data_IF_948049293121
#
_entry.id   IF_948049293121
#
_cell.length_a   1.000
_cell.length_b   1.000
_cell.length_c   1.000
_cell.angle_alpha   90.00
_cell.angle_beta   90.00
_cell.angle_gamma   90.00
#
_symmetry.space_group_name_H-M   'P 1'
#
loop_
_entity.id
_entity.type
_entity.pdbx_description
1 polymer ?
#
# COMPACT_ATOMS: atom_id res chain seq x y z
N UNK A 1 -43.11 -2.27 -25.36
CA UNK A 1 -42.26 -3.98 -24.95
C UNK A 1 -41.12 -3.98 -26.01
N UNK A 2 -40.81 -3.73 -27.33
CA UNK A 2 -39.95 -4.29 -28.17
C UNK A 2 -38.27 -2.91 -28.50
N UNK A 3 -39.33 -1.95 -27.31
CA UNK A 3 -37.81 -0.82 -27.20
C UNK A 3 -37.21 -0.84 -26.13
N UNK A 4 -38.15 -1.25 -25.47
CA UNK A 4 -37.19 -2.09 -23.85
C UNK A 4 -35.76 -3.45 -24.53
N UNK A 5 -36.24 -4.42 -25.66
CA UNK A 5 -35.47 -5.43 -25.71
C UNK A 5 -34.65 -4.72 -26.93
N UNK A 6 -34.63 -4.20 -26.97
CA UNK A 6 -33.38 -3.00 -27.80
C UNK A 6 -32.73 -2.51 -27.27
N UNK A 7 -33.02 -1.52 -25.96
CA UNK A 7 -32.46 -1.22 -25.40
C UNK A 7 -31.26 -2.02 -24.62
N UNK A 8 -32.52 -3.14 -24.35
CA UNK A 8 -31.07 -4.03 -23.26
C UNK A 8 -30.18 -5.15 -24.49
N UNK A 9 -30.63 -4.95 -25.80
CA UNK A 9 -29.44 -5.68 -26.86
C UNK A 9 -28.22 -4.40 -26.79
N UNK A 10 -28.92 -2.85 -26.87
CA UNK A 10 -27.77 -2.02 -27.51
C UNK A 10 -26.73 -2.30 -26.17
N UNK A 11 -27.56 -2.38 -25.15
CA UNK A 11 -26.51 -2.56 -23.46
C UNK A 11 -25.94 -3.81 -23.27
N UNK A 12 -26.16 -4.85 -23.81
CA UNK A 12 -25.73 -6.34 -24.15
C UNK A 12 -24.30 -6.21 -25.04
N UNK A 13 -24.50 -5.31 -26.37
CA UNK A 13 -23.58 -5.29 -27.60
C UNK A 13 -22.82 -4.43 -26.73
N UNK A 14 -22.85 -3.00 -25.98
CA UNK A 14 -21.86 -2.02 -25.53
C UNK A 14 -21.49 -2.91 -24.73
N UNK A 15 -21.86 -3.92 -23.67
CA UNK A 15 -21.08 -5.03 -22.84
C UNK A 15 -20.16 -6.13 -23.53
N UNK A 16 -20.42 -6.35 -24.80
CA UNK A 16 -19.53 -6.94 -25.13
C UNK A 16 -18.60 -6.42 -26.09
N UNK A 17 -18.71 -4.82 -26.35
CA UNK A 17 -17.36 -3.90 -26.80
C UNK A 17 -16.82 -3.44 -25.80
N UNK A 18 -17.31 -3.64 -24.77
CA UNK A 18 -16.10 -3.28 -23.34
C UNK A 18 -15.67 -4.53 -22.69
N UNK A 19 -15.81 -5.36 -23.46
CA UNK A 19 -14.55 -6.61 -23.05
C UNK A 19 -13.50 -6.44 -24.33
N UNK A 20 -13.63 -5.34 -24.80
CA UNK A 20 -12.50 -5.18 -25.83
C UNK A 20 -11.50 -4.43 -25.56
N UNK A 21 -11.93 -3.16 -24.42
CA UNK A 21 -10.67 -2.31 -23.93
C UNK A 21 -9.71 -3.18 -22.87
N UNK A 22 -8.33 -2.96 -23.61
CA UNK A 22 -6.93 -3.59 -22.45
C UNK A 22 -7.23 -2.52 -21.32
N UNK A 23 -7.85 -3.26 -20.73
CA UNK A 23 -7.91 -2.63 -18.76
C UNK A 23 -6.36 -2.83 -18.61
N UNK A 24 -5.76 -1.25 -18.39
CA UNK A 24 -3.85 -1.34 -18.34
C UNK A 24 -4.01 -0.56 -16.74
N UNK A 25 -4.81 -0.56 -16.00
CA UNK A 25 -5.01 0.21 -14.69
C UNK A 25 -4.15 -0.34 -13.61
N UNK A 26 -4.21 -1.28 -13.77
CA UNK A 26 -2.55 -2.41 -12.57
C UNK A 26 -1.32 -1.39 -12.91
N UNK A 27 -0.55 -0.65 -12.08
CA UNK A 27 0.41 -0.08 -12.13
C UNK A 27 1.41 -0.36 -10.83
N UNK A 28 1.69 -1.91 -11.20
CA UNK A 28 2.86 -2.25 -10.23
C UNK A 28 4.30 -1.37 -10.42
N UNK A 29 4.31 -0.07 -10.69
CA UNK A 29 5.76 0.60 -11.05
C UNK A 29 5.86 1.51 -9.95
N UNK A 30 4.59 2.17 -9.41
CA UNK A 30 4.51 3.52 -8.39
C UNK A 30 4.85 2.58 -7.26
N UNK A 31 4.42 1.22 -7.25
CA UNK A 31 4.22 0.50 -6.02
C UNK A 31 5.97 0.09 -5.91
N UNK A 32 6.38 -0.70 -6.79
CA UNK A 32 7.91 -0.92 -7.17
C UNK A 32 8.93 0.39 -6.65
N UNK A 33 8.73 1.82 -7.22
CA UNK A 33 9.33 2.89 -6.90
C UNK A 33 9.79 3.13 -4.93
N UNK A 34 8.33 2.74 -4.30
CA UNK A 34 7.88 3.10 -3.23
C UNK A 34 9.04 1.76 -2.41
N UNK A 35 8.81 0.70 -3.09
CA UNK A 35 9.66 -0.22 -2.30
C UNK A 35 10.62 0.11 -2.65
N UNK A 36 11.62 0.52 -3.65
CA UNK A 36 12.95 1.09 -3.59
C UNK A 36 12.82 2.29 -2.22
N UNK A 37 12.61 3.39 -2.69
CA UNK A 37 12.76 4.22 -1.54
C UNK A 37 12.70 3.73 0.04
N UNK A 38 12.03 2.88 0.26
CA UNK A 38 11.80 1.73 1.65
C UNK A 38 13.20 1.43 1.28
N UNK A 39 13.67 0.37 0.71
CA UNK A 39 15.29 0.14 0.80
C UNK A 39 16.63 1.37 1.26
N UNK A 40 15.97 2.22 0.13
CA UNK A 40 17.08 3.09 0.09
C UNK A 40 17.15 4.06 1.61
N UNK A 41 15.67 3.76 2.47
CA UNK A 41 15.31 4.35 3.44
C UNK A 41 16.74 3.48 4.16
N UNK A 42 17.16 2.20 4.22
CA UNK A 42 18.25 1.60 5.29
C UNK A 42 19.17 2.40 5.07
N UNK A 43 19.69 2.50 4.17
CA UNK A 43 21.27 3.67 3.04
C UNK A 43 21.16 4.63 4.36
N UNK A 44 19.87 5.48 4.13
CA UNK A 44 19.87 7.03 4.47
C UNK A 44 19.17 7.40 5.87
N UNK A 45 18.53 6.34 6.52
CA UNK A 45 18.50 6.86 8.07
C UNK A 45 19.51 6.76 8.96
N UNK A 46 20.51 5.86 8.92
CA UNK A 46 21.36 6.39 9.56
C UNK A 46 22.51 7.30 9.52
N UNK A 47 22.70 7.72 8.16
CA UNK A 47 23.54 8.70 8.07
C UNK A 47 22.83 10.52 8.49
N UNK A 48 20.95 10.33 8.24
CA UNK A 48 19.94 11.57 8.66
C UNK A 48 19.85 11.65 9.98
N UNK A 49 19.93 10.39 10.32
CA UNK A 49 19.12 10.44 11.99
C UNK A 49 20.35 10.19 13.08
N UNK A 50 20.59 10.65 14.36
CA UNK A 50 21.55 10.31 15.16
C UNK A 50 20.79 8.41 16.06
N UNK A 51 21.77 7.69 16.26
CA UNK A 51 21.19 6.69 17.14
C UNK A 51 20.82 7.12 18.42
N UNK A 52 19.64 6.31 18.25
CA UNK A 52 18.93 6.76 19.21
C UNK A 52 17.47 8.42 19.51
N UNK A 53 17.76 8.65 18.46
CA UNK A 53 16.90 10.22 18.07
C UNK A 53 15.44 9.29 17.65
N UNK A 54 14.46 9.19 18.60
CA UNK A 54 13.51 8.96 18.43
C UNK A 54 12.96 9.70 17.52
N UNK A 55 12.69 11.35 17.96
CA UNK A 55 11.80 12.29 17.23
C UNK A 55 12.40 12.48 15.41
N UNK A 56 13.85 12.45 15.67
CA UNK A 56 14.55 12.32 14.31
C UNK A 56 13.79 10.70 13.05
N UNK A 57 13.93 9.93 13.71
CA UNK A 57 13.26 8.77 13.42
C UNK A 57 11.84 8.95 12.51
N UNK A 58 11.30 9.23 13.72
CA UNK A 58 9.55 9.06 13.53
C UNK A 58 9.83 10.44 12.07
N UNK A 59 9.92 11.36 11.44
CA UNK A 59 10.08 12.48 11.02
C UNK A 59 10.58 12.26 9.65
N UNK A 60 11.67 10.76 9.77
CA UNK A 60 12.47 10.31 8.78
C UNK A 60 11.24 9.50 7.76
N UNK A 61 10.55 8.71 8.79
CA UNK A 61 10.19 7.39 8.35
C UNK A 61 8.66 7.96 8.03
N UNK A 62 8.22 8.78 8.69
CA UNK A 62 7.15 9.77 8.52
C UNK A 62 7.30 10.66 6.67
N UNK A 63 8.44 11.34 6.70
CA UNK A 63 8.55 11.70 5.54
C UNK A 63 8.71 11.36 3.85
N UNK A 64 9.01 9.89 4.66
CA UNK A 64 9.32 8.91 3.32
C UNK A 64 7.88 8.13 3.09
N UNK A 65 7.35 7.79 4.18
CA UNK A 65 5.97 7.37 4.03
C UNK A 65 4.94 8.39 3.20
N UNK A 66 5.16 10.37 3.52
CA UNK A 66 4.47 11.40 2.65
C UNK A 66 5.25 10.88 1.33
N UNK A 67 6.12 10.68 0.99
CA UNK A 67 6.26 10.78 -0.38
C UNK A 67 6.29 9.44 -1.06
N UNK A 68 5.94 8.22 -0.53
CA UNK A 68 5.22 7.07 -0.94
C UNK A 68 3.81 7.13 -0.88
N UNK A 69 3.08 7.54 -0.24
CA UNK A 69 1.85 8.08 -0.84
C UNK A 69 1.86 8.86 -1.53
N UNK A 70 2.11 10.02 -2.17
CA UNK A 70 2.22 10.93 -3.16
C UNK A 70 2.26 10.42 -4.21
N UNK A 71 3.49 9.66 -4.53
CA UNK A 71 3.77 8.73 -5.63
C UNK A 71 2.58 7.76 -6.01
N UNK A 72 2.23 6.87 -5.13
CA UNK A 72 1.02 6.27 -5.26
C UNK A 72 -0.04 6.85 -5.37
N UNK A 73 -0.68 7.88 -4.79
CA UNK A 73 -1.74 8.74 -4.73
C UNK A 73 -1.72 9.67 -5.92
N UNK A 74 -0.56 10.05 -6.27
CA UNK A 74 -0.41 10.42 -7.86
C UNK A 74 -0.94 9.66 -9.45
N UNK A 75 -0.26 8.52 -9.27
CA UNK A 75 -0.77 7.64 -9.65
C UNK A 75 -1.87 6.97 -10.02
N UNK A 76 -2.63 6.62 -8.81
CA UNK A 76 -3.87 6.35 -8.57
C UNK A 76 -5.17 7.81 -9.61
N UNK A 77 -4.46 8.93 -8.57
CA UNK A 77 -5.31 9.88 -8.90
C UNK A 77 -5.16 10.12 -10.84
N UNK A 78 -4.02 10.13 -11.00
CA UNK A 78 -3.67 10.57 -12.88
C UNK A 78 -4.63 9.50 -13.29
N UNK A 79 -4.95 8.11 -13.14
CA UNK A 79 -5.47 7.23 -13.90
C UNK A 79 -6.83 7.10 -13.60
N UNK A 80 -7.48 7.49 -12.50
CA UNK A 80 -8.54 7.90 -12.13
C UNK A 80 -9.56 8.51 -12.83
N UNK A 81 -8.76 10.07 -13.32
CA UNK A 81 -8.85 11.08 -13.80
C UNK A 81 -9.13 10.97 -15.22
N UNK A 82 -7.82 10.47 -16.05
CA UNK A 82 -7.95 10.49 -17.32
C UNK A 82 -7.89 8.98 -18.27
N UNK A 83 -7.87 7.81 -17.34
CA UNK A 83 -7.74 6.42 -17.92
C UNK A 83 -8.99 5.01 -17.43
N UNK A 84 -9.26 5.14 -15.95
CA UNK A 84 -10.42 4.50 -15.52
C UNK A 84 -11.45 4.87 -16.16
N UNK A 85 -12.16 3.53 -16.79
CA UNK A 85 -13.44 3.40 -16.43
C UNK A 85 -14.48 3.64 -15.44
N UNK A 86 -15.98 3.73 -15.55
CA UNK A 86 -16.85 3.85 -14.44
C UNK A 86 -16.54 2.28 -13.62
N UNK A 87 -16.01 1.17 -14.02
CA UNK A 87 -15.71 -0.05 -13.03
C UNK A 87 -14.43 0.21 -12.17
N UNK A 88 -13.65 0.38 -13.00
CA UNK A 88 -11.93 0.46 -12.21
C UNK A 88 -12.42 1.54 -11.50
N UNK A 89 -12.96 3.17 -11.53
CA UNK A 89 -13.24 3.83 -10.68
C UNK A 89 -13.54 3.15 -9.45
N UNK A 90 -14.70 2.70 -9.04
CA UNK A 90 -15.56 2.37 -7.84
C UNK A 90 -14.60 1.24 -7.07
N UNK A 91 -13.68 0.93 -8.38
CA UNK A 91 -12.81 -0.42 -7.85
C UNK A 91 -11.63 0.39 -7.16
N UNK A 92 -11.04 1.33 -7.47
CA UNK A 92 -10.21 1.99 -6.80
C UNK A 92 -10.79 2.72 -5.14
N UNK A 93 -11.91 3.29 -5.61
CA UNK A 93 -12.73 3.91 -4.46
C UNK A 93 -12.64 2.88 -3.73
N UNK A 94 -12.76 1.50 -3.54
CA UNK A 94 -13.43 0.67 -2.35
C UNK A 94 -12.13 0.12 -1.42
N UNK A 95 -10.96 -0.01 -2.54
CA UNK A 95 -9.67 -0.12 -2.18
C UNK A 95 -9.12 0.69 -1.39
N UNK A 96 -9.20 2.03 -1.55
CA UNK A 96 -8.63 3.54 -0.58
C UNK A 96 -9.27 3.28 0.40
N UNK A 97 -11.23 3.35 0.05
CA UNK A 97 -11.53 3.62 1.17
C UNK A 97 -11.49 2.04 2.33
N UNK A 98 -11.20 1.27 2.16
CA UNK A 98 -10.51 0.04 2.89
C UNK A 98 -9.09 0.40 3.90
N UNK A 99 -8.26 0.90 2.92
CA UNK A 99 -6.78 1.29 3.39
C UNK A 99 -6.81 2.97 4.26
N UNK A 100 -7.65 4.00 4.02
CA UNK A 100 -7.99 4.84 4.71
C UNK A 100 -8.21 5.01 5.97
N UNK A 101 -8.35 4.28 6.96
CA UNK A 101 -9.02 3.81 8.16
C UNK A 101 -7.75 3.33 8.95
N UNK A 102 -6.97 2.13 7.79
CA UNK A 102 -5.70 1.86 8.53
C UNK A 102 -4.64 2.86 8.57
N UNK A 103 -4.74 3.87 7.50
CA UNK A 103 -3.86 4.99 7.62
C UNK A 103 -4.11 5.94 8.42
N UNK A 104 -5.39 5.92 8.92
CA UNK A 104 -5.80 7.06 9.66
C UNK A 104 -5.46 6.75 11.38
N UNK A 105 -5.77 5.37 11.53
CA UNK A 105 -4.92 4.50 12.68
C UNK A 105 -3.56 4.77 12.88
N UNK A 106 -2.60 4.54 12.12
CA UNK A 106 -1.28 4.58 12.12
C UNK A 106 -0.92 6.29 12.33
N UNK A 107 -1.17 7.06 11.45
CA UNK A 107 -1.09 8.68 11.76
C UNK A 107 -1.05 8.51 13.73
N UNK A 108 -2.84 7.98 13.99
CA UNK A 108 -3.20 8.84 15.22
C UNK A 108 -1.51 7.93 16.37
N UNK A 109 -1.96 6.71 16.03
CA UNK A 109 -0.95 5.80 16.82
C UNK A 109 0.59 6.53 16.65
N UNK A 110 0.90 7.12 15.55
CA UNK A 110 2.27 7.96 15.17
C UNK A 110 2.32 9.38 16.14
N UNK A 111 1.22 10.74 15.80
CA UNK A 111 0.87 11.54 16.92
C UNK A 111 0.92 10.56 18.60
N UNK A 112 0.36 9.62 19.01
CA UNK A 112 -0.07 9.77 20.38
C UNK A 112 1.96 9.06 21.01
N UNK A 113 2.48 7.76 20.07
CA UNK A 113 3.47 7.72 20.59
C UNK A 113 4.77 8.80 20.39
N UNK A 114 4.57 9.79 19.75
CA UNK A 114 5.53 10.83 19.76
C UNK A 114 5.24 11.85 20.41
N UNK A 115 3.94 12.28 20.86
CA UNK A 115 3.94 13.31 21.88
C UNK A 115 3.63 12.85 23.31
N UNK A 116 2.96 11.35 23.67
CA UNK A 116 2.44 11.27 24.71
C UNK A 116 3.18 10.16 25.29
N UNK A 117 3.56 9.43 24.63
CA UNK A 117 4.21 8.07 24.98
C UNK A 117 5.37 8.00 24.55
N UNK A 118 6.87 8.86 24.68
CA UNK A 118 8.17 8.55 23.76
C UNK A 118 8.44 7.47 23.66
N UNK A 119 9.06 6.91 24.95
CA UNK A 119 9.92 5.72 25.40
C UNK A 119 9.16 4.54 25.22
N UNK A 120 7.81 4.63 24.23
CA UNK A 120 7.03 3.09 23.28
C UNK A 120 7.61 3.60 22.25
N UNK A 121 8.14 4.74 21.56
CA UNK A 121 8.27 5.15 20.26
C UNK A 121 8.93 3.36 19.32
N UNK A 122 9.40 2.94 19.79
CA UNK A 122 10.77 1.66 19.48
C UNK A 122 9.53 0.49 18.95
N UNK A 123 7.96 0.93 19.35
CA UNK A 123 6.74 -0.43 18.93
C UNK A 123 5.99 0.49 17.79
N UNK A 124 6.44 1.72 17.01
CA UNK A 124 5.79 2.21 15.92
C UNK A 124 6.29 1.59 14.64
N UNK A 125 7.16 1.17 14.59
CA UNK A 125 7.54 0.11 13.20
C UNK A 125 6.38 -0.98 12.74
N UNK A 126 6.28 -1.64 14.15
CA UNK A 126 5.96 -3.07 14.69
C UNK A 126 4.09 -2.22 13.90
N UNK A 127 3.63 -1.62 14.74
CA UNK A 127 2.30 -0.92 15.29
C UNK A 127 2.12 -0.71 13.36
N UNK A 128 2.38 0.03 12.41
CA UNK A 128 2.51 0.51 11.74
C UNK A 128 1.95 -0.71 10.48
N UNK A 129 3.48 -1.89 10.38
CA UNK A 129 3.37 -3.09 9.60
C UNK A 129 1.88 -4.02 9.76
N UNK A 130 1.20 -4.07 11.44
CA UNK A 130 0.51 -4.56 11.50
C UNK A 130 -0.90 -4.15 11.09
N UNK A 131 -1.10 -2.85 11.17
CA UNK A 131 -2.12 -2.05 10.60
C UNK A 131 -2.24 -1.90 9.15
N UNK A 132 -1.13 -1.37 8.35
CA UNK A 132 -1.13 -1.85 6.82
C UNK A 132 -1.42 -3.24 6.73
N UNK A 133 -1.22 -4.40 6.99
CA UNK A 133 -1.23 -5.67 6.73
C UNK A 133 -3.12 -5.69 7.12
N UNK A 134 -3.83 -4.95 8.01
CA UNK A 134 -4.88 -5.03 7.94
C UNK A 134 -5.93 -4.68 7.12
N UNK A 135 -5.10 -3.11 6.31
CA UNK A 135 -5.46 -2.79 5.01
C UNK A 135 -5.28 -3.38 4.21
N UNK A 136 -4.53 -4.16 3.52
CA UNK A 136 -3.96 -5.50 2.63
C UNK A 136 -5.08 -6.20 2.67
N UNK A 137 -5.38 -6.94 3.95
CA UNK A 137 -6.62 -7.83 3.71
C UNK A 137 -7.78 -7.30 3.80
N UNK A 138 -7.79 -5.86 4.13
CA UNK A 138 -9.44 -5.63 3.89
C UNK A 138 -9.89 -5.66 2.49
N UNK A 139 -8.54 -4.96 1.56
CA UNK A 139 -8.30 -4.66 0.34
C UNK A 139 -8.26 -5.74 -0.37
N UNK A 140 -8.44 -7.32 0.18
CA UNK A 140 -7.99 -8.85 -0.57
C UNK A 140 -8.94 -9.10 -1.28
N UNK A 141 -10.36 -8.43 -1.29
CA UNK A 141 -11.84 -8.99 -1.97
C UNK A 141 -11.67 -8.24 -3.48
N UNK A 142 -10.85 -7.22 -3.16
CA UNK A 142 -10.58 -6.18 -4.88
C UNK A 142 -9.52 -5.98 -5.35
N UNK A 143 -8.82 -7.24 -4.79
CA UNK A 143 -6.98 -6.99 -5.60
C UNK A 143 -7.04 -8.90 -5.99
N UNK A 144 -5.87 -8.98 -6.31
CA UNK A 144 -5.53 -10.20 -6.78
C UNK A 144 -5.47 -10.80 -6.09
N UNK A 145 -5.83 -12.22 -5.99
CA UNK A 145 -5.94 -13.75 -4.47
C UNK A 145 -4.67 -13.28 -3.87
N UNK A 146 -3.35 -13.64 -4.88
CA UNK A 146 -1.85 -13.61 -4.34
C UNK A 146 -1.83 -12.10 -3.07
N UNK A 147 -2.44 -11.06 -3.28
CA UNK A 147 -2.27 -10.04 -2.35
C UNK A 147 -2.28 -10.21 -1.00
N UNK A 148 -2.87 -11.61 -0.88
CA UNK A 148 -3.33 -11.97 0.77
C UNK A 148 -1.99 -12.54 1.87
N UNK A 149 -0.89 -13.31 0.82
CA UNK A 149 0.59 -13.09 1.18
C UNK A 149 1.28 -11.85 1.71
N UNK A 150 1.19 -11.01 0.84
CA UNK A 150 1.76 -10.20 1.01
C UNK A 150 1.11 -9.42 2.51
N UNK A 151 0.01 -9.42 2.55
CA UNK A 151 -0.63 -8.93 3.86
C UNK A 151 -0.34 -9.94 5.18
N UNK A 152 -0.16 -11.01 4.91
CA UNK A 152 0.66 -12.00 5.56
C UNK A 152 2.00 -11.81 6.02
N UNK A 153 2.61 -11.19 5.20
CA UNK A 153 4.03 -11.23 5.30
C UNK A 153 4.33 -9.79 6.07
N UNK A 154 3.45 -8.78 6.29
CA UNK A 154 3.16 -7.51 6.98
C UNK A 154 2.91 -7.87 8.05
N UNK A 155 1.93 -9.02 8.15
CA UNK A 155 1.75 -8.95 9.74
C UNK A 155 2.53 -9.94 10.33
N UNK A 156 3.14 -10.92 9.91
CA UNK A 156 4.35 -11.88 10.56
C UNK A 156 5.28 -10.91 10.78
N UNK A 157 6.03 -9.98 10.35
CA UNK A 157 7.40 -8.91 10.30
C UNK A 157 6.59 -7.92 11.14
N UNK A 158 5.14 -7.62 11.49
CA UNK A 158 4.97 -6.60 12.13
C UNK A 158 4.73 -7.22 13.49
N UNK A 159 4.61 -8.40 13.78
CA UNK A 159 4.03 -9.21 14.79
C UNK A 159 5.69 -9.71 15.34
N UNK A 160 6.99 -9.71 14.47
CA UNK A 160 8.27 -9.94 14.91
C UNK A 160 9.02 -8.89 15.36
N UNK A 161 8.79 -7.63 14.93
CA UNK A 161 9.15 -6.67 15.30
C UNK A 161 8.37 -6.21 16.89
N UNK A 162 7.34 -6.43 17.32
CA UNK A 162 6.45 -5.91 18.12
C UNK A 162 7.63 -6.80 19.41
N UNK A 163 7.51 -7.89 19.18
CA UNK A 163 8.27 -9.19 20.07
C UNK A 163 9.49 -8.88 20.04
N UNK A 164 10.31 -8.39 19.24
CA UNK A 164 11.99 -7.85 19.16
C UNK A 164 11.61 -6.60 19.55
N UNK A 165 10.83 -5.87 20.06
CA UNK A 165 10.99 -4.48 20.66
C UNK A 165 11.03 -4.29 22.00
N UNK A 166 12.81 -4.55 21.93
CA UNK A 166 13.23 -4.45 23.54
C UNK A 166 14.27 -3.34 23.60
N UNK A 167 14.01 -2.13 23.97
CA UNK A 167 14.67 -0.93 24.52
C UNK A 167 14.88 -0.21 22.98
N UNK A 168 15.95 1.08 23.09
CA UNK A 168 16.00 2.06 22.06
C UNK A 168 16.98 1.14 20.99
N UNK A 169 17.09 -0.59 21.33
CA UNK A 169 17.90 -0.99 19.87
C UNK A 169 16.82 -1.75 18.75
N UNK A 170 15.34 -1.22 19.12
CA UNK A 170 14.29 -1.46 18.15
C UNK A 170 14.29 -0.25 16.92
N UNK A 171 15.08 0.78 17.17
CA UNK A 171 15.25 2.08 15.68
C UNK A 171 16.32 1.71 15.16
N UNK A 172 16.51 0.33 14.43
CA UNK A 172 16.96 -0.07 13.64
C UNK A 172 16.26 -0.03 12.36
N UNK A 173 17.29 1.19 11.33
CA UNK A 173 17.00 1.43 10.31
C UNK A 173 16.46 -0.27 9.24
N UNK A 174 16.96 -1.38 9.33
CA UNK A 174 17.02 -2.36 9.03
C UNK A 174 15.35 -3.27 8.98
N UNK A 175 14.74 -2.99 9.81
CA UNK A 175 13.71 -3.78 10.28
C UNK A 175 12.65 -2.70 9.32
N UNK A 176 12.48 -1.62 9.48
CA UNK A 176 11.54 -1.07 8.89
C UNK A 176 11.44 -0.72 7.11
N UNK A 177 13.05 -0.55 6.73
CA UNK A 177 13.21 -0.63 5.57
C UNK A 177 13.35 -2.01 4.53
N UNK A 178 13.61 -2.59 5.26
CA UNK A 178 13.07 -4.10 4.59
C UNK A 178 11.80 -4.48 4.69
N UNK A 179 11.14 -5.02 5.77
CA UNK A 179 9.64 -5.17 5.91
C UNK A 179 9.25 -4.45 4.70
N UNK A 180 9.52 -2.95 4.66
CA UNK A 180 8.44 -2.00 4.21
C UNK A 180 8.83 -2.00 2.46
N UNK A 181 10.29 -2.23 2.01
CA UNK A 181 10.81 -2.88 0.62
C UNK A 181 10.39 -3.89 0.31
N UNK A 182 10.93 -4.90 1.07
CA UNK A 182 10.17 -6.24 0.01
C UNK A 182 8.43 -6.41 -0.02
N UNK A 183 7.93 -6.15 1.69
CA UNK A 183 6.25 -5.92 0.73
C UNK A 183 5.85 -5.41 -0.14
N UNK A 184 6.43 -3.66 -0.18
CA UNK A 184 6.25 -3.35 -1.59
C UNK A 184 6.64 -4.13 -2.72
N UNK A 185 7.76 -4.41 -2.96
CA UNK A 185 8.45 -5.04 -4.18
C UNK A 185 7.81 -6.23 -4.30
N UNK A 186 7.14 -6.85 -3.28
CA UNK A 186 6.46 -8.30 -3.30
C UNK A 186 4.74 -7.49 -4.16
N UNK A 187 4.57 -6.88 -3.43
CA UNK A 187 3.30 -6.27 -3.92
C UNK A 187 3.33 -5.89 -5.33
N UNK A 188 4.09 -4.89 -5.66
CA UNK A 188 4.54 -4.94 -6.95
C UNK A 188 5.06 -6.11 -8.29
N UNK A 189 5.04 -6.74 -7.72
CA UNK A 189 5.72 -8.33 -8.66
C UNK A 189 4.35 -9.63 -7.93
N UNK A 190 3.07 -9.06 -7.40
CA UNK A 190 1.90 -9.68 -7.32
C UNK A 190 1.09 -9.17 -8.86
N UNK A 191 1.15 -7.29 -8.75
CA UNK A 191 0.43 -7.02 -9.49
C UNK A 191 1.05 -7.02 -11.14
N UNK A 192 2.15 -7.01 -11.00
CA UNK A 192 2.27 -7.61 -12.08
C UNK A 192 2.49 -8.61 -13.06
N UNK A 193 2.35 -10.08 -12.23
CA UNK A 193 2.51 -11.06 -12.63
C UNK A 193 0.80 -11.16 -13.20
N UNK A 194 -0.37 -10.51 -11.99
CA UNK A 194 -1.66 -10.67 -12.36
C UNK A 194 -2.36 -9.79 -13.56
N UNK A 195 -1.18 -8.90 -14.49
CA UNK A 195 -1.60 -7.88 -15.42
C UNK A 195 -1.38 -9.17 -16.64
N UNK A 196 0.22 -9.53 -16.16
CA UNK A 196 0.15 -10.83 -17.64
C UNK A 196 -0.60 -11.55 -17.91
N UNK A 197 -0.54 -12.40 -16.86
CA UNK A 197 -1.88 -13.46 -17.12
C UNK A 197 -3.23 -13.30 -17.62
N UNK A 198 -3.20 -11.87 -17.55
CA UNK A 198 -4.49 -11.11 -18.25
C UNK A 198 -4.37 -10.64 -19.57
N UNK A 199 -3.20 -10.76 -19.71
CA UNK A 199 -2.80 -10.04 -21.36
C UNK A 199 -2.82 -11.39 -21.77
N UNK A 200 -2.67 -12.42 -21.29
CA UNK A 200 -1.98 -14.23 -21.99
C UNK A 200 -3.03 -14.99 -22.21
N UNK A 201 -4.48 -14.56 -21.64
CA UNK A 201 -5.45 -15.74 -21.61
C UNK A 201 -6.64 -15.26 -21.82
#
# INVERSE_FOLDING_TARGET
MEYTRALDQISEIHGHLAKGEIYRGYQPAPVAVTGLCGLAGILLQPRLVAPGDGPGYVIFWVSLAVISGVICGSAITWNFLLRDDAFGRRKTLKVVGQLLPCLAAGCAVTGILALALPEQIALLPGLWAVLFSLGIFASRPYLPRAIGWVALFYLAAGAAMLLLARGEVSLHSWGTGLTFGTGQLAAATVLWTNKERKDNG
#
